data_IF_921983070456
#
_entry.id   IF_921983070456
#
_cell.length_a   1.000
_cell.length_b   1.000
_cell.length_c   1.000
_cell.angle_alpha   90.00
_cell.angle_beta   90.00
_cell.angle_gamma   90.00
#
_symmetry.space_group_name_H-M   'P 1'
#
loop_
_entity.id
_entity.type
_entity.pdbx_description
1 polymer ?
#
# COMPACT_ATOMS: atom_id res chain seq x y z
N UNK A 1 24.84 3.20 27.94
CA UNK A 1 23.46 3.55 27.54
C UNK A 1 22.60 3.80 26.47
N UNK A 2 23.18 4.43 24.99
CA UNK A 2 23.02 4.87 24.11
C UNK A 2 23.09 3.51 23.23
N UNK A 3 23.96 2.82 23.32
CA UNK A 3 24.59 1.85 22.85
C UNK A 3 23.11 0.23 22.40
N UNK A 4 23.44 0.51 24.02
CA UNK A 4 22.07 -0.59 24.79
C UNK A 4 20.36 -0.05 24.28
N UNK A 5 20.32 1.04 24.12
CA UNK A 5 18.94 2.12 23.24
C UNK A 5 19.07 1.71 21.97
N UNK A 6 20.23 1.65 21.08
CA UNK A 6 20.16 1.68 20.09
C UNK A 6 20.25 -0.01 19.71
N UNK A 7 20.88 -0.95 19.87
CA UNK A 7 20.98 -2.56 19.82
C UNK A 7 19.57 -2.93 20.17
N UNK A 8 18.90 -2.30 21.60
CA UNK A 8 17.53 -3.07 21.69
C UNK A 8 15.99 -2.69 20.79
N UNK A 9 16.50 -1.58 20.16
CA UNK A 9 15.55 -0.91 19.24
C UNK A 9 16.02 -1.45 18.08
N UNK A 10 17.33 -2.23 17.27
CA UNK A 10 17.32 -2.17 16.53
C UNK A 10 16.67 -4.10 16.64
N UNK A 11 17.03 -4.72 17.76
CA UNK A 11 16.76 -6.26 17.92
C UNK A 11 15.13 -6.45 18.04
N UNK A 12 14.55 -5.12 18.57
CA UNK A 12 12.72 -5.01 18.38
C UNK A 12 12.14 -5.11 16.99
N UNK A 13 12.83 -4.14 16.38
CA UNK A 13 12.51 -3.42 14.75
C UNK A 13 12.95 -5.25 13.67
N UNK A 14 14.03 -5.29 14.48
CA UNK A 14 14.71 -6.45 13.27
C UNK A 14 13.30 -7.94 14.22
N UNK A 15 13.21 -7.97 14.89
CA UNK A 15 11.79 -9.25 15.72
C UNK A 15 11.08 -9.06 15.11
N UNK A 16 10.26 -7.87 14.63
CA UNK A 16 9.03 -7.08 14.23
C UNK A 16 9.27 -7.67 12.56
N UNK A 17 10.15 -7.53 11.92
CA UNK A 17 10.55 -7.40 10.89
C UNK A 17 10.44 -8.53 10.33
N UNK A 18 11.09 -9.56 11.05
CA UNK A 18 11.32 -11.19 10.64
C UNK A 18 9.68 -11.82 10.73
N UNK A 19 8.99 -11.43 12.16
CA UNK A 19 7.76 -11.87 11.88
C UNK A 19 6.87 -11.71 10.74
N UNK A 20 7.03 -9.85 10.41
CA UNK A 20 6.11 -9.22 9.12
C UNK A 20 7.03 -10.65 8.45
N UNK A 21 8.05 -10.61 7.87
CA UNK A 21 8.55 -11.91 6.44
C UNK A 21 7.92 -12.75 6.69
N UNK A 22 7.56 -13.77 7.93
CA UNK A 22 7.58 -15.19 8.02
C UNK A 22 5.87 -15.02 7.91
N UNK A 23 5.26 -13.58 8.62
CA UNK A 23 3.40 -13.62 8.02
C UNK A 23 3.04 -13.47 6.51
N UNK A 24 4.52 -12.75 5.99
CA UNK A 24 3.93 -12.78 4.50
C UNK A 24 4.28 -13.83 3.69
N UNK A 25 4.64 -15.21 4.20
CA UNK A 25 4.34 -16.24 3.43
C UNK A 25 2.87 -16.58 3.25
N UNK A 26 1.99 -16.22 3.63
CA UNK A 26 0.44 -16.80 3.73
C UNK A 26 0.22 -15.66 2.32
N UNK A 27 0.94 -14.73 2.52
CA UNK A 27 0.55 -13.45 1.40
C UNK A 27 1.05 -13.78 -0.44
N UNK A 28 2.11 -14.50 0.09
CA UNK A 28 2.72 -15.19 -1.43
C UNK A 28 2.03 -16.53 -1.32
N UNK A 29 0.99 -16.32 -0.98
CA UNK A 29 0.04 -17.67 -1.57
C UNK A 29 -1.51 -16.87 -2.49
N UNK A 30 -1.12 -15.43 -2.57
CA UNK A 30 -1.98 -14.62 -2.69
C UNK A 30 -1.94 -15.10 -5.06
N UNK A 31 -3.20 -15.50 -5.02
CA UNK A 31 -3.52 -16.17 -6.50
C UNK A 31 -3.21 -14.86 -7.52
N UNK A 32 -3.11 -14.29 -6.86
CA UNK A 32 -2.64 -13.21 -8.39
C UNK A 32 -1.37 -12.59 -8.22
N UNK A 33 -0.53 -13.27 -7.11
CA UNK A 33 0.37 -12.70 -6.93
C UNK A 33 1.77 -14.49 -7.70
N UNK A 34 0.84 -14.87 -7.40
CA UNK A 34 1.16 -16.32 -7.76
C UNK A 34 1.38 -16.69 -9.36
N UNK A 35 0.44 -16.07 -10.27
CA UNK A 35 0.09 -15.58 -11.16
C UNK A 35 0.74 -14.85 -11.65
N UNK A 36 1.13 -13.85 -11.20
CA UNK A 36 2.25 -12.62 -11.53
C UNK A 36 3.99 -13.31 -11.42
N UNK A 37 3.93 -14.07 -10.81
CA UNK A 37 5.16 -14.50 -10.47
C UNK A 37 5.22 -15.69 -11.48
N UNK A 38 4.75 -16.75 -11.90
CA UNK A 38 4.37 -17.50 -12.79
C UNK A 38 4.62 -17.19 -14.28
N UNK A 39 4.02 -16.14 -14.38
CA UNK A 39 3.74 -15.44 -15.94
C UNK A 39 5.72 -14.90 -16.26
N UNK A 40 5.99 -13.76 -14.92
CA UNK A 40 7.67 -13.18 -14.99
C UNK A 40 8.73 -14.86 -15.32
N UNK A 41 8.01 -15.77 -14.11
CA UNK A 41 9.38 -16.65 -14.55
C UNK A 41 8.94 -17.34 -15.76
N UNK A 42 7.69 -17.67 -16.09
CA UNK A 42 7.59 -18.59 -17.56
C UNK A 42 8.32 -17.28 -18.91
N UNK A 43 7.86 -16.16 -19.06
CA UNK A 43 8.51 -15.33 -19.51
C UNK A 43 9.83 -15.63 -19.76
N UNK A 44 10.66 -15.51 -18.61
CA UNK A 44 12.29 -15.86 -18.30
C UNK A 44 13.03 -16.92 -18.54
N UNK A 45 11.94 -17.85 -18.83
CA UNK A 45 12.67 -19.19 -18.94
C UNK A 45 12.40 -19.56 -20.30
N UNK A 46 11.26 -19.59 -20.63
CA UNK A 46 10.97 -20.20 -22.38
C UNK A 46 10.39 -19.86 -23.37
N UNK A 47 10.92 -18.71 -23.67
CA UNK A 47 11.12 -18.16 -24.99
C UNK A 47 12.27 -17.24 -25.02
N UNK A 48 13.06 -17.66 -26.34
CA UNK A 48 13.45 -16.54 -27.25
C UNK A 48 12.85 -14.93 -26.81
N UNK A 49 13.95 -14.52 -26.22
CA UNK A 49 13.80 -13.39 -26.14
C UNK A 49 13.07 -12.27 -26.75
N UNK A 50 12.81 -12.24 -27.81
CA UNK A 50 12.62 -11.73 -29.25
C UNK A 50 11.27 -11.32 -28.86
N UNK A 51 10.29 -12.08 -28.92
CA UNK A 51 8.50 -11.45 -28.46
C UNK A 51 8.53 -11.10 -27.48
N UNK A 52 9.01 -11.13 -25.87
CA UNK A 52 9.05 -10.27 -25.06
C UNK A 52 9.67 -9.01 -25.30
N UNK A 53 10.96 -8.76 -25.76
CA UNK A 53 11.32 -7.21 -26.29
C UNK A 53 10.32 -6.47 -27.13
N UNK A 54 9.30 -7.60 -28.10
CA UNK A 54 8.56 -7.03 -29.19
C UNK A 54 7.24 -6.50 -28.75
N UNK A 55 6.97 -6.75 -27.04
CA UNK A 55 5.97 -6.78 -26.59
C UNK A 55 6.25 -6.10 -25.03
N UNK A 56 7.49 -5.31 -24.85
CA UNK A 56 7.75 -4.78 -23.79
C UNK A 56 6.98 -3.42 -23.41
N UNK A 57 6.33 -3.57 -24.27
CA UNK A 57 5.54 -1.81 -23.79
C UNK A 57 4.33 -2.52 -23.33
N UNK A 58 3.76 -3.73 -23.61
CA UNK A 58 2.69 -4.42 -22.76
C UNK A 58 3.09 -4.99 -21.26
N UNK A 59 4.22 -5.70 -21.27
CA UNK A 59 4.22 -5.88 -20.37
C UNK A 59 4.91 -5.02 -19.07
N UNK A 60 5.28 -3.53 -19.80
CA UNK A 60 5.72 -2.35 -19.13
C UNK A 60 4.25 -1.90 -18.22
N UNK A 61 3.31 -2.32 -19.16
CA UNK A 61 2.30 -1.83 -18.90
C UNK A 61 1.07 -2.22 -17.84
N UNK A 62 1.56 -3.46 -17.83
CA UNK A 62 1.00 -4.81 -17.03
C UNK A 62 1.34 -5.07 -15.49
N UNK A 63 3.03 -4.87 -15.12
CA UNK A 63 3.94 -5.09 -14.45
C UNK A 63 2.92 -4.00 -13.19
N UNK A 64 2.45 -2.66 -13.74
CA UNK A 64 2.30 -2.04 -12.99
C UNK A 64 1.17 -2.23 -12.26
N UNK A 65 -0.09 -2.59 -13.08
CA UNK A 65 -1.43 -3.02 -12.98
C UNK A 65 -1.47 -4.32 -11.40
N UNK A 66 -0.34 -5.22 -11.82
CA UNK A 66 -0.36 -6.04 -11.09
C UNK A 66 -0.28 -5.58 -9.43
N UNK A 67 0.91 -4.50 -9.49
CA UNK A 67 1.23 -3.92 -8.66
C UNK A 67 -0.04 -2.86 -8.03
N UNK A 68 -1.01 -2.24 -8.73
CA UNK A 68 -1.90 -2.14 -7.98
C UNK A 68 -3.24 -2.92 -7.29
N UNK A 69 -2.83 -3.72 -7.86
CA UNK A 69 -4.09 -5.24 -7.43
C UNK A 69 -3.51 -5.73 -6.37
N UNK A 70 -2.38 -6.65 -6.25
CA UNK A 70 -2.08 -7.14 -5.22
C UNK A 70 -2.10 -6.09 -3.78
N UNK A 71 -1.69 -5.01 -4.16
CA UNK A 71 -1.61 -4.16 -2.68
C UNK A 71 -3.32 -4.95 -1.95
N UNK A 72 -4.38 -3.94 -2.65
CA UNK A 72 -5.31 -4.02 -2.58
C UNK A 72 -6.28 -5.66 -2.39
N UNK A 73 -5.62 -6.63 -2.54
CA UNK A 73 -6.31 -7.93 -1.99
C UNK A 73 -6.64 -7.95 -0.94
N UNK A 74 -7.86 -8.44 -0.71
CA UNK A 74 -8.01 -9.22 0.34
C UNK A 74 -7.15 -10.06 1.26
N UNK A 75 -6.11 -10.76 0.92
CA UNK A 75 -5.25 -12.06 1.53
C UNK A 75 -4.00 -10.69 1.95
N UNK A 76 -3.60 -9.45 0.82
CA UNK A 76 -2.41 -8.62 1.40
C UNK A 76 -3.30 -7.87 2.63
N UNK A 77 -4.14 -6.65 2.33
CA UNK A 77 -4.94 -6.72 3.38
C UNK A 77 -5.00 -6.89 4.81
N UNK A 78 -5.73 -8.19 5.02
CA UNK A 78 -5.90 -9.11 6.20
C UNK A 78 -4.04 -9.17 6.67
N UNK A 79 -3.18 -9.48 6.23
CA UNK A 79 -1.88 -9.36 6.18
C UNK A 79 -1.38 -8.12 7.24
N UNK A 80 -1.65 -6.70 6.09
CA UNK A 80 -1.10 -5.71 6.60
C UNK A 80 -1.62 -5.20 8.16
N UNK A 81 -2.64 -5.69 7.94
CA UNK A 81 -3.82 -5.76 9.44
C UNK A 81 -3.23 -6.65 10.89
N UNK A 82 -2.60 -7.69 10.39
CA UNK A 82 -2.02 -8.32 11.41
C UNK A 82 -0.76 -8.27 11.42
N UNK A 83 0.08 -7.76 10.66
CA UNK A 83 1.26 -6.80 10.68
C UNK A 83 1.05 -5.38 11.89
N UNK A 84 0.11 -4.90 11.22
CA UNK A 84 -0.52 -3.42 12.12
C UNK A 84 -0.26 -4.10 13.54
N UNK A 85 -1.01 -4.75 13.67
CA UNK A 85 -1.25 -5.77 15.46
C UNK A 85 0.27 -5.64 15.47
N UNK A 86 0.95 -6.62 15.35
CA UNK A 86 2.63 -6.91 15.51
C UNK A 86 3.80 -5.79 15.50
N UNK A 87 3.39 -4.41 14.54
CA UNK A 87 4.48 -3.43 15.10
C UNK A 87 3.94 -3.06 15.98
N UNK A 88 2.57 -2.67 16.36
CA UNK A 88 1.97 -1.66 17.51
C UNK A 88 1.80 -2.67 19.26
N UNK A 89 1.42 -4.07 19.15
CA UNK A 89 1.58 -4.74 20.43
C UNK A 89 3.23 -4.87 21.24
N UNK A 90 3.41 -5.46 22.06
CA UNK A 90 4.74 -5.61 22.57
C UNK A 90 5.25 -7.21 22.92
N UNK A 91 3.50 -7.80 22.84
CA UNK A 91 3.87 -9.33 22.50
C UNK A 91 2.92 -9.99 21.45
N UNK A 92 4.11 -10.77 20.47
CA UNK A 92 3.23 -10.87 19.19
C UNK A 92 3.18 -12.92 19.86
N UNK A 93 2.81 -13.36 19.76
CA UNK A 93 2.53 -14.80 19.84
C UNK A 93 1.82 -15.44 18.27
N UNK A 94 3.21 -16.34 17.69
CA UNK A 94 3.02 -16.68 16.50
C UNK A 94 1.95 -17.90 16.73
N UNK A 95 1.03 -18.35 17.49
CA UNK A 95 0.52 -19.17 17.84
C UNK A 95 -0.43 -18.78 17.03
N UNK A 96 -1.57 -17.52 17.49
CA UNK A 96 -2.20 -16.98 17.56
C UNK A 96 -2.74 -15.94 16.27
N UNK A 97 -1.35 -15.99 15.36
CA UNK A 97 -0.84 -15.49 14.03
C UNK A 97 -2.38 -16.28 13.22
N UNK A 98 -2.92 -17.71 12.52
CA UNK A 98 -3.84 -17.90 11.79
C UNK A 98 -4.90 -17.33 12.33
N UNK A 99 -5.73 -17.48 13.76
CA UNK A 99 -6.25 -17.09 13.65
C UNK A 99 -6.69 -15.78 13.83
N UNK A 100 -6.08 -15.11 14.32
CA UNK A 100 -6.18 -13.31 13.72
C UNK A 100 -6.25 -12.76 12.45
N UNK A 101 -5.57 -13.74 11.66
CA UNK A 101 -5.20 -13.72 10.00
C UNK A 101 -6.56 -13.97 9.33
N UNK A 102 -6.77 -15.24 10.01
CA UNK A 102 -8.58 -15.22 9.68
C UNK A 102 -9.82 -14.53 10.09
N UNK A 103 -9.76 -14.16 11.02
CA UNK A 103 -10.41 -12.57 11.65
C UNK A 103 -10.15 -11.52 10.69
N UNK A 104 -9.25 -10.95 10.49
CA UNK A 104 -9.02 -9.72 9.60
C UNK A 104 -9.23 -10.00 7.89
N UNK A 105 -9.01 -11.28 7.33
CA UNK A 105 -9.71 -11.40 6.12
C UNK A 105 -11.11 -11.48 6.22
N UNK A 106 -11.99 -11.99 7.52
CA UNK A 106 -12.88 -12.21 6.94
C UNK A 106 -14.04 -10.63 7.24
N UNK A 107 -13.45 -9.79 8.30
CA UNK A 107 -13.83 -8.67 8.45
C UNK A 107 -13.78 -7.40 7.12
N UNK A 108 -12.41 -7.98 6.39
CA UNK A 108 -11.29 -6.99 5.58
C UNK A 108 -12.11 -7.48 4.27
N UNK A 109 -12.62 -8.76 3.61
CA UNK A 109 -12.81 -8.78 2.67
C UNK A 109 -14.02 -8.77 1.26
N UNK A 110 -14.76 -8.10 2.11
CA UNK A 110 -16.11 -7.39 1.01
C UNK A 110 -15.11 -5.99 1.02
N UNK A 111 -14.85 -5.27 1.70
CA UNK A 111 -14.28 -3.56 1.54
C UNK A 111 -12.55 -3.83 0.69
N UNK A 112 -11.87 -5.18 0.98
CA UNK A 112 -10.72 -5.18 -0.21
C UNK A 112 -11.20 -5.62 -1.31
N UNK A 113 -11.93 -6.69 -1.79
CA UNK A 113 -12.91 -7.10 -2.61
C UNK A 113 -13.26 -5.92 -3.50
N UNK A 114 -13.89 -5.00 -2.85
CA UNK A 114 -14.67 -3.99 -3.67
C UNK A 114 -13.43 -3.04 -4.38
N UNK A 115 -12.45 -2.73 -3.87
CA UNK A 115 -11.09 -1.85 -3.94
C UNK A 115 -10.41 -2.62 -5.24
N UNK A 116 -10.52 -3.90 -4.38
CA UNK A 116 -9.96 -4.60 -5.84
C UNK A 116 -10.33 -4.29 -7.07
N UNK A 117 -11.97 -4.60 -7.01
CA UNK A 117 -12.87 -4.17 -8.40
C UNK A 117 -12.60 -3.18 -8.80
N UNK A 118 -12.41 -1.67 -7.98
CA UNK A 118 -12.80 -0.30 -8.29
C UNK A 118 -11.21 -0.32 -8.81
N UNK A 119 -10.03 -0.68 -8.36
CA UNK A 119 -8.19 -0.75 -9.35
C UNK A 119 -8.49 -1.16 -9.98
N UNK A 120 -8.75 -2.54 -10.02
CA UNK A 120 -8.54 -3.57 -11.28
C UNK A 120 -9.21 -2.85 -12.40
N UNK A 121 -10.62 -2.40 -12.37
CA UNK A 121 -11.26 -1.58 -13.22
C UNK A 121 -10.56 -0.11 -13.84
N UNK A 122 -10.20 0.00 -13.10
CA UNK A 122 -9.33 1.80 -13.30
C UNK A 122 -7.54 1.31 -13.91
N UNK A 123 -7.22 0.36 -13.51
CA UNK A 123 -6.00 -0.04 -13.93
C UNK A 123 -5.90 -0.62 -15.49
N UNK A 124 -7.41 -1.82 -15.49
CA UNK A 124 -7.65 -2.02 -17.06
C UNK A 124 -7.50 -0.43 -17.83
N UNK A 125 -8.73 -0.44 -17.64
CA UNK A 125 -9.06 0.98 -18.61
C UNK A 125 -8.08 1.99 -18.75
N UNK A 126 -7.06 1.98 -17.94
CA UNK A 126 -5.43 3.27 -18.18
C UNK A 126 -4.84 2.00 -19.13
N UNK A 127 -4.21 0.91 -19.41
CA UNK A 127 -3.96 0.39 -19.75
C UNK A 127 -4.64 0.19 -21.37
N UNK A 128 -5.62 -0.22 -21.35
CA UNK A 128 -6.63 0.03 -22.59
C UNK A 128 -6.45 1.13 -23.11
N UNK A 129 -6.40 2.11 -22.38
CA UNK A 129 -6.27 3.93 -23.21
C UNK A 129 -4.90 4.03 -23.77
N UNK A 130 -3.84 3.72 -22.93
CA UNK A 130 -2.17 3.49 -23.01
C UNK A 130 -2.30 3.11 -24.28
N UNK A 131 -2.60 1.32 -24.56
CA UNK A 131 -2.54 1.19 -25.98
C UNK A 131 -3.22 1.61 -27.12
N UNK A 132 -4.32 2.39 -26.96
CA UNK A 132 -5.03 2.83 -27.27
C UNK A 132 -4.69 3.97 -27.91
N UNK A 133 -4.21 4.64 -27.08
CA UNK A 133 -3.97 6.29 -27.92
C UNK A 133 -2.48 6.41 -28.62
N UNK A 134 -1.50 5.29 -27.98
CA UNK A 134 0.11 5.17 -28.62
C UNK A 134 -0.08 4.66 -29.75
N UNK A 135 -1.33 3.95 -30.16
CA UNK A 135 -1.47 3.47 -31.79
C UNK A 135 -2.61 4.43 -32.29
N UNK A 136 -2.97 5.29 -31.76
CA UNK A 136 -3.88 5.89 -32.24
C UNK A 136 -2.55 7.60 -33.29
N UNK A 137 -2.06 8.03 -32.14
CA UNK A 137 -0.87 9.13 -32.61
C UNK A 137 0.15 8.48 -33.72
N UNK A 138 0.50 8.82 -34.38
CA UNK A 138 1.02 8.63 -35.78
C UNK A 138 2.55 9.49 -35.62
N UNK A 139 2.68 10.83 -34.29
CA UNK A 139 3.43 11.60 -34.38
C UNK A 139 4.29 11.04 -33.14
N UNK A 140 5.70 10.59 -33.15
CA UNK A 140 6.40 10.41 -31.50
C UNK A 140 6.03 11.04 -30.57
N UNK A 141 5.73 12.57 -30.66
CA UNK A 141 6.05 13.37 -29.78
C UNK A 141 4.51 13.45 -29.03
N UNK A 142 3.31 13.43 -29.84
CA UNK A 142 2.07 12.69 -29.22
C UNK A 142 2.36 11.50 -28.64
N UNK A 143 2.93 10.42 -29.28
CA UNK A 143 2.65 9.62 -28.12
C UNK A 143 3.35 9.10 -26.66
N UNK A 144 4.41 10.29 -26.91
CA UNK A 144 5.36 10.12 -25.52
C UNK A 144 4.33 11.52 -24.65
N UNK A 145 4.10 12.36 -24.84
CA UNK A 145 3.11 12.76 -24.57
C UNK A 145 1.78 12.00 -23.78
N UNK A 146 1.41 11.43 -24.77
CA UNK A 146 -0.13 10.29 -24.06
C UNK A 146 0.77 9.55 -22.82
N UNK A 147 1.61 9.00 -23.22
CA UNK A 147 2.35 8.02 -22.56
C UNK A 147 3.09 8.40 -20.82
N UNK A 148 3.30 9.94 -21.06
CA UNK A 148 3.90 10.31 -19.59
C UNK A 148 2.26 10.55 -18.95
N UNK A 149 1.18 11.22 -19.63
CA UNK A 149 0.26 11.38 -18.90
C UNK A 149 -0.47 10.49 -18.44
N UNK A 150 -0.74 9.26 -19.07
CA UNK A 150 -1.35 7.98 -18.49
C UNK A 150 -0.74 7.26 -17.47
N UNK A 151 1.20 7.63 -17.33
CA UNK A 151 1.86 7.22 -16.31
C UNK A 151 1.28 7.80 -15.00
N UNK A 152 0.78 9.19 -15.31
CA UNK A 152 0.93 9.91 -14.33
C UNK A 152 -0.15 9.96 -13.49
N UNK A 153 -1.14 9.44 -14.14
CA UNK A 153 -2.76 9.17 -14.18
C UNK A 153 -2.51 7.53 -13.10
N UNK A 154 -1.66 7.22 -13.85
CA UNK A 154 -1.54 5.20 -13.06
C UNK A 154 -0.91 5.59 -11.41
N UNK A 155 0.36 6.37 -11.75
CA UNK A 155 0.74 6.97 -10.67
C UNK A 155 0.32 7.38 -9.44
N UNK A 156 -0.95 8.12 -9.84
CA UNK A 156 -1.92 8.73 -8.88
C UNK A 156 -2.60 7.48 -7.91
N UNK A 157 -3.22 6.37 -8.86
CA UNK A 157 -3.58 5.17 -8.22
C UNK A 157 -2.99 4.26 -7.53
N UNK A 158 -1.50 4.13 -7.83
CA UNK A 158 -0.85 3.67 -7.03
C UNK A 158 -0.57 4.64 -5.40
N UNK A 159 -0.36 5.68 -5.76
CA UNK A 159 -0.32 6.69 -4.15
C UNK A 159 -1.56 6.32 -3.49
N UNK A 160 -2.74 6.79 -4.14
CA UNK A 160 -4.13 6.44 -3.32
C UNK A 160 -3.73 5.22 -2.85
N UNK A 161 -3.69 4.07 -2.85
CA UNK A 161 -3.63 2.62 -2.76
C UNK A 161 -2.52 2.26 -1.56
N UNK A 162 -1.32 3.52 -1.48
CA UNK A 162 -1.13 3.38 -0.46
C UNK A 162 -1.77 4.01 0.66
N UNK A 163 -2.19 5.06 0.83
CA UNK A 163 -3.13 5.71 1.69
C UNK A 163 -4.51 4.95 1.99
N UNK A 164 -5.22 4.90 1.06
CA UNK A 164 -6.84 3.96 1.28
C UNK A 164 -6.52 2.67 2.40
N UNK A 165 -5.46 1.76 2.15
CA UNK A 165 -4.86 0.94 3.31
C UNK A 165 -5.05 0.83 4.14
N UNK A 166 -4.11 1.92 4.56
CA UNK A 166 -3.88 2.46 6.04
C UNK A 166 -5.03 3.26 6.76
N UNK A 167 -5.41 3.83 6.29
CA UNK A 167 -7.08 4.71 6.36
C UNK A 167 -8.31 3.49 6.77
N UNK A 168 -7.94 2.49 6.19
CA UNK A 168 -9.00 1.14 6.25
C UNK A 168 -8.37 0.40 6.85
N UNK A 169 -7.38 0.46 7.54
CA UNK A 169 -6.88 -0.80 8.94
C UNK A 169 -7.05 0.35 10.35
N UNK A 170 -6.88 1.30 10.09
CA UNK A 170 -6.70 2.15 11.26
C UNK A 170 -8.13 2.91 12.40
N UNK A 171 -9.14 3.02 10.61
CA UNK A 171 -10.35 3.79 10.96
C UNK A 171 -11.33 2.34 10.21
N UNK A 172 -11.28 1.60 10.60
CA UNK A 172 -12.39 0.59 10.12
C UNK A 172 -14.34 0.98 10.06
N UNK A 173 -14.49 2.11 11.37
CA UNK A 173 -16.01 2.82 10.97
C UNK A 173 -16.08 3.49 9.74
N UNK A 174 -14.92 3.47 8.90
CA UNK A 174 -15.27 4.39 8.05
C UNK A 174 -16.08 3.75 6.59
N UNK A 175 -16.61 4.79 5.92
CA UNK A 175 -17.21 3.85 4.76
C UNK A 175 -16.28 3.95 3.53
N UNK A 176 -16.47 3.21 2.26
CA UNK A 176 -15.43 3.15 1.53
C UNK A 176 -15.24 4.33 0.73
N UNK A 177 -16.44 5.09 0.44
CA UNK A 177 -16.95 6.35 -0.30
C UNK A 177 -15.94 7.62 0.89
N UNK A 178 -16.01 7.30 2.10
CA UNK A 178 -15.15 8.23 2.55
C UNK A 178 -13.73 7.81 2.74
N UNK A 179 -13.31 6.75 3.12
CA UNK A 179 -12.20 6.58 2.73
C UNK A 179 -11.50 6.82 1.28
N UNK A 180 -12.21 6.11 0.07
CA UNK A 180 -11.52 6.98 -1.17
C UNK A 180 -11.44 8.68 -1.06
N UNK A 181 -12.47 9.26 -0.44
CA UNK A 181 -12.09 10.56 -0.79
C UNK A 181 -11.26 11.35 0.31
N UNK A 182 -11.15 10.52 1.12
CA UNK A 182 -9.99 11.28 2.51
C UNK A 182 -8.52 10.70 1.89
N UNK A 183 -8.28 9.77 1.27
CA UNK A 183 -6.66 9.52 0.77
C UNK A 183 -7.09 9.94 -1.00
N UNK A 184 -7.86 10.59 -1.41
CA UNK A 184 -7.90 11.66 -2.11
C UNK A 184 -7.09 12.70 -1.85
N UNK A 185 -7.90 13.36 -0.91
CA UNK A 185 -7.11 14.62 -0.30
C UNK A 185 -6.15 14.81 0.14
N UNK A 186 -5.36 13.45 0.63
CA UNK A 186 -4.37 13.24 1.37
C UNK A 186 -3.04 13.38 0.27
N UNK A 187 -3.33 12.23 -0.70
CA UNK A 187 -2.42 12.29 -1.94
C UNK A 187 -2.80 13.61 -2.56
N UNK A 188 -3.29 14.73 -2.74
CA UNK A 188 -3.12 16.18 -3.23
C UNK A 188 -2.56 16.52 -2.02
N UNK A 189 -2.48 16.54 -0.64
CA UNK A 189 -1.89 17.47 0.19
C UNK A 189 -0.66 16.77 0.39
N UNK A 190 -0.06 15.86 0.50
CA UNK A 190 1.48 15.23 1.00
C UNK A 190 1.83 14.17 -0.32
N UNK A 191 1.49 14.23 -1.36
CA UNK A 191 2.33 13.70 -2.93
C UNK A 191 3.05 13.46 -2.57
N UNK A 192 4.13 14.51 -2.54
CA UNK A 192 5.56 14.02 -2.85
C UNK A 192 5.81 13.26 -1.73
N UNK A 193 5.25 13.03 -0.79
CA UNK A 193 6.17 12.83 0.43
C UNK A 193 5.78 10.91 -0.14
N UNK A 194 4.47 10.74 -0.17
CA UNK A 194 3.55 9.25 -0.72
C UNK A 194 4.55 8.95 -2.28
N UNK A 195 4.68 9.63 -2.97
CA UNK A 195 5.62 9.52 -4.13
C UNK A 195 7.02 8.97 -3.68
N UNK A 196 7.82 9.54 -2.99
CA UNK A 196 9.02 9.37 -2.25
C UNK A 196 9.14 8.10 -2.00
N UNK A 197 8.58 7.42 -1.21
CA UNK A 197 7.68 6.25 -0.32
C UNK A 197 7.47 4.97 -1.43
N UNK A 198 6.54 5.59 -2.01
CA UNK A 198 6.18 4.28 -3.65
C UNK A 198 7.22 4.10 -4.54
N UNK A 199 8.46 5.43 -4.76
CA UNK A 199 9.41 5.39 -5.32
C UNK A 199 10.23 3.75 -4.53
N UNK A 200 10.63 4.13 -3.06
CA UNK A 200 11.36 3.49 -2.66
C UNK A 200 10.89 1.82 -2.40
N UNK A 201 9.68 1.50 -2.33
CA UNK A 201 9.25 0.52 -2.36
C UNK A 201 9.57 -0.15 -4.10
N UNK A 202 9.01 0.64 -4.91
CA UNK A 202 9.22 0.52 -5.91
C UNK A 202 11.06 -0.09 -6.41
N UNK A 203 11.61 0.32 -5.91
CA UNK A 203 13.16 0.09 -5.89
C UNK A 203 13.53 -1.31 -5.22
N UNK A 204 12.67 -1.41 -3.77
CA UNK A 204 13.00 -3.05 -3.21
C UNK A 204 12.24 -3.87 -4.05
N UNK A 205 10.91 -3.69 -4.38
CA UNK A 205 10.24 -4.64 -5.75
C UNK A 205 11.35 -4.85 -6.70
N UNK A 206 12.17 -3.88 -7.65
CA UNK A 206 12.90 -4.56 -8.56
C UNK A 206 14.13 -5.24 -8.01
N UNK A 207 14.67 -5.02 -6.99
CA UNK A 207 15.64 -5.83 -6.43
C UNK A 207 14.98 -7.06 -5.75
N UNK A 208 14.09 -7.51 -5.57
CA UNK A 208 13.63 -8.62 -4.79
C UNK A 208 13.21 -9.54 -6.29
N UNK A 209 12.49 -8.74 -7.52
CA UNK A 209 12.18 -9.46 -8.46
C UNK A 209 13.64 -10.56 -9.03
N UNK A 210 14.87 -9.53 -8.80
CA UNK A 210 15.82 -10.31 -9.39
C UNK A 210 16.20 -11.69 -8.49
N UNK A 211 15.40 -12.08 -7.70
CA UNK A 211 15.90 -13.16 -7.01
C UNK A 211 14.86 -14.33 -6.72
N UNK A 212 14.14 -15.14 -7.45
CA UNK A 212 13.55 -15.48 -8.12
C UNK A 212 12.23 -15.82 -6.76
N UNK A 213 12.39 -16.11 -5.68
CA UNK A 213 10.88 -16.40 -4.60
C UNK A 213 11.34 -16.10 -3.26
N UNK A 214 12.29 -15.92 -2.73
CA UNK A 214 12.66 -15.82 -1.22
C UNK A 214 12.83 -14.26 -1.08
N UNK A 215 12.93 -13.72 -1.83
CA UNK A 215 13.16 -12.02 -1.81
C UNK A 215 11.52 -11.26 -2.33
N UNK A 216 10.72 -12.33 -3.05
CA UNK A 216 9.11 -11.43 -2.49
C UNK A 216 8.32 -11.84 -1.60
N UNK A 217 8.55 -12.68 -0.99
CA UNK A 217 8.27 -12.93 0.64
C UNK A 217 8.42 -11.65 1.24
N UNK A 218 9.96 -11.30 1.13
CA UNK A 218 10.49 -10.49 1.98
C UNK A 218 10.38 -8.88 1.12
N UNK A 219 9.55 -8.73 -0.12
CA UNK A 219 9.04 -7.74 -0.45
C UNK A 219 7.45 -7.50 0.13
N UNK A 220 6.72 -8.12 -0.08
CA UNK A 220 5.43 -7.58 1.05
C UNK A 220 5.63 -7.76 2.26
N UNK A 221 6.66 -7.98 2.95
CA UNK A 221 6.82 -8.05 4.42
C UNK A 221 7.24 -6.08 4.89
N UNK A 222 8.09 -5.65 3.66
CA UNK A 222 9.11 -4.86 3.94
C UNK A 222 8.19 -3.35 3.62
N UNK A 223 6.91 -3.58 2.40
CA UNK A 223 6.11 -2.97 1.61
C UNK A 223 4.99 -2.76 2.87
N UNK A 224 4.62 -3.60 2.96
CA UNK A 224 3.86 -3.65 4.31
C UNK A 224 4.41 -2.62 5.47
N UNK A 225 5.65 -2.74 5.95
CA UNK A 225 5.97 -1.89 6.74
C UNK A 225 6.14 -0.09 6.87
N UNK A 226 6.42 -0.49 5.22
CA UNK A 226 6.65 0.93 4.51
C UNK A 226 4.99 2.18 4.54
N UNK A 227 4.20 1.20 4.46
CA UNK A 227 2.54 1.53 4.17
C UNK A 227 2.53 2.04 5.68
N UNK A 228 2.64 0.78 6.78
CA UNK A 228 2.33 1.63 8.08
C UNK A 228 3.33 2.58 8.97
N UNK A 229 4.36 2.43 8.36
CA UNK A 229 5.37 3.73 9.20
C UNK A 229 4.38 5.13 8.12
N UNK A 230 4.36 5.20 7.03
CA UNK A 230 3.84 6.24 6.20
C UNK A 230 2.43 6.62 6.88
N UNK A 231 1.81 6.19 6.93
CA UNK A 231 0.82 6.23 8.13
C UNK A 231 0.80 6.57 9.46
N UNK A 232 1.66 6.09 10.20
CA UNK A 232 2.20 6.96 11.50
C UNK A 232 2.92 8.16 11.39
N UNK A 233 3.52 8.14 10.22
CA UNK A 233 4.47 9.41 10.16
C UNK A 233 3.37 10.66 10.11
N UNK A 234 2.53 10.49 9.21
CA UNK A 234 1.71 11.73 8.47
C UNK A 234 0.47 11.66 9.52
N UNK A 235 0.22 10.84 10.21
CA UNK A 235 -0.96 10.91 11.13
C UNK A 235 -0.10 11.67 12.49
N UNK A 236 0.84 11.39 12.61
CA UNK A 236 1.57 12.00 13.63
C UNK A 236 1.60 14.06 13.19
N UNK A 237 1.98 14.17 12.03
CA UNK A 237 1.79 15.14 11.80
C UNK A 237 0.45 15.94 11.50
N UNK A 238 -0.48 15.39 11.65
CA UNK A 238 -1.51 16.28 11.63
C UNK A 238 -2.45 15.50 12.38
N UNK A 239 -2.33 15.04 13.66
CA UNK A 239 -2.89 15.05 14.94
C UNK A 239 -2.56 16.46 15.57
N UNK A 240 -3.55 17.15 16.12
CA UNK A 240 -3.15 18.28 16.80
C UNK A 240 -2.16 17.53 18.46
N UNK A 241 -1.14 18.56 18.23
CA UNK A 241 -0.42 18.05 19.51
C UNK A 241 -0.81 19.05 20.51
N UNK A 242 -2.10 18.04 21.77
CA UNK A 242 -2.66 18.87 22.77
C UNK A 242 -1.73 19.74 23.65
N UNK A 243 -0.75 20.33 22.84
CA UNK A 243 0.27 21.31 23.07
C UNK A 243 0.75 22.09 22.28
N UNK A 244 -0.11 23.24 22.33
CA UNK A 244 0.37 24.43 21.90
C UNK A 244 -0.68 25.58 21.92
N UNK A 245 -0.84 26.19 22.63
CA UNK A 245 -1.84 27.52 22.94
C UNK A 245 -0.98 28.59 21.84
N UNK A 246 -2.17 29.18 21.27
CA UNK A 246 -1.28 30.51 20.37
C UNK A 246 -0.19 30.54 19.38
N UNK A 247 -0.70 30.47 17.93
CA UNK A 247 -0.67 31.31 16.42
C UNK A 247 -1.66 30.96 15.98
N UNK A 248 -2.46 32.30 15.41
CA UNK A 248 -3.37 32.15 13.89
C UNK A 248 -2.90 32.22 13.14
N UNK A 249 -2.58 30.70 12.24
CA UNK A 249 -2.13 30.73 10.92
C UNK A 249 -3.26 30.54 10.08
N UNK A 250 -4.35 31.37 9.09
CA UNK A 250 -4.82 31.06 8.11
C UNK A 250 -5.15 29.79 7.38
N UNK A 251 -4.54 28.67 7.78
CA UNK A 251 -4.57 27.66 7.23
C UNK A 251 -5.39 26.59 7.66
N UNK A 252 -6.54 26.52 8.36
CA UNK A 252 -7.36 26.34 9.43
C UNK A 252 -8.31 25.04 9.10
N UNK A 253 -8.75 25.47 7.84
CA UNK A 253 -9.82 24.37 7.04
C UNK A 253 -9.27 23.17 6.80
N UNK A 254 -8.55 22.47 6.15
CA UNK A 254 -7.83 21.94 6.20
C UNK A 254 -7.31 20.86 7.59
N UNK A 255 -6.41 21.29 8.31
CA UNK A 255 -5.80 21.08 9.54
C UNK A 255 -7.73 20.89 10.45
N UNK A 256 -8.87 21.83 10.60
CA UNK A 256 -9.86 21.63 11.15
C UNK A 256 -10.01 19.61 10.50
N UNK A 257 -10.76 19.78 9.34
CA UNK A 257 -11.08 18.66 8.63
C UNK A 257 -10.33 17.15 9.30
N UNK A 258 -9.18 17.48 9.18
CA UNK A 258 -7.89 16.57 10.17
C UNK A 258 -8.19 15.93 11.41
N UNK A 259 -8.37 17.10 12.55
CA UNK A 259 -8.73 17.29 13.54
C UNK A 259 -10.34 16.81 14.08
N UNK A 260 -11.15 16.74 13.16
CA UNK A 260 -12.72 16.45 13.51
C UNK A 260 -12.72 14.76 13.15
N UNK A 261 -11.28 14.23 12.49
CA UNK A 261 -11.31 13.17 11.81
C UNK A 261 -10.90 12.24 12.97
N UNK A 262 -9.50 12.50 13.54
CA UNK A 262 -8.87 12.11 14.62
C UNK A 262 -9.86 11.92 16.17
N UNK A 263 -10.26 13.17 16.32
CA UNK A 263 -11.53 13.71 17.29
C UNK A 263 -12.42 12.61 17.12
N UNK A 264 -13.43 12.37 16.16
CA UNK A 264 -14.14 11.16 16.06
C UNK A 264 -13.63 9.45 16.24
N UNK A 265 -12.85 9.26 15.97
CA UNK A 265 -11.60 8.26 16.02
C UNK A 265 -11.86 8.00 17.32
N UNK A 266 -11.29 8.91 18.50
CA UNK A 266 -10.81 8.69 19.73
C UNK A 266 -11.87 8.44 20.48
N UNK A 267 -13.21 9.46 20.07
CA UNK A 267 -14.43 8.91 20.77
C UNK A 267 -15.35 7.69 20.37
N UNK A 268 -14.88 7.17 19.44
CA UNK A 268 -15.43 5.74 19.26
C UNK A 268 -14.67 4.87 20.20
N UNK A 269 -13.11 5.03 20.40
CA UNK A 269 -12.60 4.04 21.27
C UNK A 269 -12.64 4.27 22.51
N UNK A 270 -13.29 5.59 23.18
CA UNK A 270 -13.67 5.82 24.32
C UNK A 270 -15.09 5.14 24.43
N UNK A 271 -16.07 5.21 23.42
CA UNK A 271 -17.52 4.86 24.09
C UNK A 271 -17.30 2.90 23.66
N UNK A 272 -16.58 2.73 23.27
CA UNK A 272 -16.06 0.95 23.40
C UNK A 272 -15.64 0.37 25.03
N UNK A 273 -14.60 1.48 25.66
CA UNK A 273 -13.53 1.42 26.24
C UNK A 273 -14.88 1.80 27.69
N UNK A 274 -15.93 1.76 27.45
CA UNK A 274 -17.13 2.21 28.63
C UNK A 274 -18.09 1.35 28.26
N UNK A 275 -18.14 0.19 27.38
CA UNK A 275 -19.00 -0.59 27.80
C UNK A 275 -18.19 -2.26 28.01
N UNK A 276 -17.28 -2.18 27.91
CA UNK A 276 -16.70 -3.36 29.13
C UNK A 276 -16.20 -2.72 30.68
#
# INVERSE_FOLDING_TARGET
MLIQIVKNAFQRWWDKMGFSVLGSFVGAINPVFLFTVAILVWMLVTQDKTPVFDNIESIVFWLPVQFAVVAVFPLTTAIISVQKKVFESDIVYFKQYPKEYWNSLKSTFLRSSLLLLIYGAASFLITFAANYYVRLFTIPALQFGVVILLFWVYLFIIMMQYVILPIMIYNPEFSLKDTIKYAFRFVMAEGLTIFAIVLIDFIVFLFCTVSIVFTLIFYIGLSSSLRIHLHKAIVKKYTPKEDKENEPTSFDSERDAWATIMSKSREAEKEENKKD
#
